data_IF_143321584217
#
_entry.id   IF_143321584217
#
_cell.length_a   1.000
_cell.length_b   1.000
_cell.length_c   1.000
_cell.angle_alpha   90.00
_cell.angle_beta   90.00
_cell.angle_gamma   90.00
#
_symmetry.space_group_name_H-M   'P 1'
#
loop_
_entity.id
_entity.type
_entity.pdbx_description
1 polymer ?
#
# COMPACT_ATOMS: atom_id res chain seq x y z
N UNK A 1 -26.96 -1.26 -10.36
CA UNK A 1 -26.42 -2.21 -9.85
C UNK A 1 -27.42 -3.00 -8.47
N UNK A 2 -27.32 -3.89 -8.32
CA UNK A 2 -28.03 -4.52 -7.19
C UNK A 2 -26.98 -3.83 -6.14
N UNK A 3 -27.49 -3.42 -4.89
CA UNK A 3 -26.81 -3.01 -3.36
C UNK A 3 -25.76 -4.18 -3.05
N UNK A 4 -26.16 -5.55 -3.23
CA UNK A 4 -25.53 -6.77 -3.25
C UNK A 4 -23.97 -6.71 -4.10
N UNK A 5 -24.01 -6.48 -5.17
CA UNK A 5 -23.35 -6.77 -6.56
C UNK A 5 -22.37 -5.23 -6.07
N UNK A 6 -22.72 -4.26 -5.38
CA UNK A 6 -21.42 -3.45 -4.78
C UNK A 6 -20.86 -3.75 -3.45
N UNK A 7 -21.98 -4.18 -2.81
CA UNK A 7 -21.07 -4.95 -1.54
C UNK A 7 -19.91 -5.82 -2.00
N UNK A 8 -20.08 -7.15 -2.82
CA UNK A 8 -19.43 -8.07 -2.95
C UNK A 8 -17.97 -7.39 -4.05
N UNK A 9 -18.20 -5.92 -5.02
CA UNK A 9 -16.84 -5.49 -5.36
C UNK A 9 -16.63 -4.85 -4.57
N UNK A 10 -16.70 -4.01 -3.31
CA UNK A 10 -15.86 -3.66 -2.39
C UNK A 10 -15.63 -3.90 -1.26
N UNK A 11 -15.96 -5.33 -0.95
CA UNK A 11 -15.04 -6.74 -0.49
C UNK A 11 -14.08 -7.24 -0.56
N UNK A 12 -14.20 -7.95 -2.04
CA UNK A 12 -13.06 -7.88 -3.22
C UNK A 12 -11.93 -6.91 -3.32
N UNK A 13 -12.37 -5.43 -3.22
CA UNK A 13 -11.21 -4.42 -3.42
C UNK A 13 -10.88 -4.22 -2.30
N UNK A 14 -11.35 -4.68 -0.84
CA UNK A 14 -10.81 -4.42 0.15
C UNK A 14 -9.30 -5.51 0.50
N UNK A 15 -10.11 -6.74 0.53
CA UNK A 15 -9.15 -7.76 0.52
C UNK A 15 -7.90 -7.94 -0.42
N UNK A 16 -8.17 -7.34 -1.89
CA UNK A 16 -7.03 -6.85 -2.44
C UNK A 16 -5.94 -5.91 -1.92
N UNK A 17 -6.69 -4.61 -1.83
CA UNK A 17 -6.09 -3.40 -0.67
C UNK A 17 -5.11 -4.19 0.79
N UNK A 18 -6.13 -4.82 1.20
CA UNK A 18 -5.11 -5.81 2.18
C UNK A 18 -3.83 -6.48 2.14
N UNK A 19 -3.92 -7.11 1.06
CA UNK A 19 -3.08 -8.19 0.12
C UNK A 19 -2.10 -7.37 -0.38
N UNK A 20 -2.32 -5.96 -1.08
CA UNK A 20 -1.39 -5.23 -1.57
C UNK A 20 -0.40 -4.65 -0.05
N UNK A 21 -1.15 -4.21 0.49
CA UNK A 21 -0.33 -4.05 1.73
C UNK A 21 0.43 -4.61 2.79
N UNK A 22 -0.20 -5.61 2.90
CA UNK A 22 0.64 -6.94 3.31
C UNK A 22 2.17 -7.21 2.64
N UNK A 23 1.91 -7.18 1.06
CA UNK A 23 3.09 -7.40 0.43
C UNK A 23 4.14 -6.54 0.07
N UNK A 24 3.18 -4.89 0.21
CA UNK A 24 4.29 -3.86 0.62
C UNK A 24 5.36 -4.30 1.80
N UNK A 25 4.41 -4.18 2.76
CA UNK A 25 5.26 -4.42 3.77
C UNK A 25 6.42 -5.49 4.24
N UNK A 26 5.97 -6.87 3.85
CA UNK A 26 6.90 -7.61 4.14
C UNK A 26 8.12 -7.47 2.94
N UNK A 27 7.69 -7.16 1.82
CA UNK A 27 9.15 -6.66 0.85
C UNK A 27 10.06 -5.21 1.56
N UNK A 28 9.28 -4.57 2.36
CA UNK A 28 10.05 -3.30 3.13
C UNK A 28 10.99 -3.73 4.49
N UNK A 29 9.89 -4.88 4.99
CA UNK A 29 10.38 -5.31 6.08
C UNK A 29 11.63 -5.88 5.63
N UNK A 30 11.60 -7.09 4.63
CA UNK A 30 12.71 -8.16 4.24
C UNK A 30 14.15 -7.32 3.76
N UNK A 31 13.81 -6.07 2.79
CA UNK A 31 14.58 -5.23 2.34
C UNK A 31 15.73 -4.29 3.36
N UNK A 32 14.89 -3.95 4.23
CA UNK A 32 15.43 -3.50 5.50
C UNK A 32 16.60 -4.82 6.65
N UNK A 33 15.73 -5.56 6.63
CA UNK A 33 16.57 -6.46 7.43
C UNK A 33 17.73 -7.24 6.40
N UNK A 34 17.72 -7.22 5.21
CA UNK A 34 19.27 -7.62 4.29
C UNK A 34 20.27 -6.02 4.65
N UNK A 35 19.30 -4.95 4.49
CA UNK A 35 20.00 -3.88 4.58
C UNK A 35 20.79 -3.77 5.94
N UNK A 36 19.88 -4.29 6.58
CA UNK A 36 20.83 -4.13 7.92
C UNK A 36 22.29 -5.40 8.14
N UNK A 37 21.78 -6.22 7.61
CA UNK A 37 22.71 -7.52 7.82
C UNK A 37 23.71 -7.01 6.31
N UNK A 38 23.86 -6.86 5.40
CA UNK A 38 25.05 -5.89 4.65
C UNK A 38 25.73 -4.93 5.22
N UNK A 39 25.11 -3.84 5.99
CA UNK A 39 25.80 -3.02 6.87
C UNK A 39 26.59 -3.55 7.46
N UNK A 40 26.31 -4.27 8.66
CA UNK A 40 26.92 -5.00 9.52
C UNK A 40 27.99 -6.22 9.20
N UNK A 41 27.68 -6.59 8.23
CA UNK A 41 28.62 -7.38 7.47
C UNK A 41 30.27 -6.78 6.72
N UNK A 42 29.38 -5.41 6.67
CA UNK A 42 30.64 -4.34 5.69
C UNK A 42 31.10 -2.75 6.03
N UNK A 43 30.63 -2.81 7.02
CA UNK A 43 30.83 -1.74 7.42
C UNK A 43 32.16 -1.77 7.60
N UNK A 44 33.50 -2.19 8.07
CA UNK A 44 34.76 -2.11 8.41
C UNK A 44 35.26 -1.91 7.40
N UNK A 45 34.98 -2.39 6.37
CA UNK A 45 35.35 -2.30 4.50
C UNK A 45 34.89 -1.20 3.76
N UNK A 46 33.53 -0.41 4.01
CA UNK A 46 33.02 0.23 3.13
C UNK A 46 33.51 1.31 3.29
N UNK A 47 33.77 2.26 1.84
CA UNK A 47 34.16 3.55 2.14
C UNK A 47 33.12 4.56 2.90
N UNK A 48 33.57 5.74 3.43
CA UNK A 48 32.39 6.60 3.89
C UNK A 48 30.87 6.78 3.33
N UNK A 49 31.16 6.73 2.05
CA UNK A 49 30.04 7.38 1.27
C UNK A 49 29.32 6.79 1.26
N UNK A 50 29.05 4.86 1.47
CA UNK A 50 28.29 4.18 1.23
C UNK A 50 27.24 4.25 3.03
N UNK A 51 27.74 4.62 3.87
CA UNK A 51 27.28 4.86 5.15
C UNK A 51 26.35 6.12 4.68
N UNK A 52 26.30 6.71 3.96
CA UNK A 52 25.25 8.44 3.92
C UNK A 52 24.23 7.97 3.22
N UNK A 53 24.65 7.03 2.06
CA UNK A 53 24.07 6.75 0.77
C UNK A 53 23.03 5.27 1.38
N UNK A 54 23.34 4.61 2.36
CA UNK A 54 22.88 3.55 3.37
C UNK A 54 21.48 4.02 4.27
N UNK A 55 22.20 5.55 4.99
CA UNK A 55 21.46 6.12 5.54
C UNK A 55 19.74 6.69 4.83
N UNK A 56 20.78 6.86 3.75
CA UNK A 56 19.29 7.47 2.77
C UNK A 56 18.19 6.72 2.64
N UNK A 57 18.97 5.37 1.89
CA UNK A 57 17.79 4.64 1.55
C UNK A 57 17.18 3.91 2.49
N UNK A 58 17.50 4.00 4.20
CA UNK A 58 17.03 3.61 5.04
C UNK A 58 15.69 4.44 5.37
N UNK A 59 15.97 5.83 5.51
CA UNK A 59 15.59 6.47 5.70
C UNK A 59 14.56 6.82 4.62
N UNK A 60 14.11 6.29 3.72
CA UNK A 60 13.21 6.55 2.69
C UNK A 60 12.00 5.42 2.77
N UNK A 61 12.89 3.58 3.11
CA UNK A 61 12.10 2.91 3.24
C UNK A 61 11.23 2.76 4.64
N UNK A 62 11.96 3.48 5.42
CA UNK A 62 10.96 4.23 6.99
C UNK A 62 10.02 4.98 6.18
N UNK A 63 10.49 6.10 5.71
CA UNK A 63 9.15 6.68 5.18
C UNK A 63 7.93 6.14 4.56
N UNK A 64 8.53 5.32 3.39
CA UNK A 64 7.43 4.44 3.16
C UNK A 64 6.85 3.54 3.19
N UNK A 65 7.09 2.95 4.65
CA UNK A 65 6.50 2.40 5.82
C UNK A 65 5.67 3.13 6.46
N UNK A 66 5.86 4.16 6.52
CA UNK A 66 5.11 5.50 7.08
C UNK A 66 3.84 5.69 6.52
N UNK A 67 4.24 5.84 4.80
CA UNK A 67 2.60 6.13 4.35
C UNK A 67 2.22 4.87 3.43
N UNK A 68 2.88 3.52 3.59
CA UNK A 68 2.27 2.31 3.30
C UNK A 68 0.92 2.66 2.52
N UNK A 69 -0.12 2.80 3.34
CA UNK A 69 -1.73 2.87 3.41
C UNK A 69 -1.61 3.85 2.03
N UNK A 70 -1.19 4.91 2.26
CA UNK A 70 -1.40 5.72 0.63
C UNK A 70 -0.63 5.38 -0.65
N UNK A 71 0.56 4.58 -0.60
CA UNK A 71 1.44 3.75 -1.51
C UNK A 71 0.45 2.78 -2.03
N UNK A 72 -0.08 1.96 -0.73
CA UNK A 72 -1.08 0.51 -1.01
C UNK A 72 -2.22 1.01 -2.00
N UNK A 73 -2.74 2.22 -1.51
CA UNK A 73 -4.10 2.62 -2.39
C UNK A 73 -3.73 3.01 -3.62
N UNK A 74 -2.37 4.31 -4.14
CA UNK A 74 -2.28 4.54 -5.23
C UNK A 74 -1.43 2.98 -5.89
N UNK A 75 -1.41 1.72 -5.51
CA UNK A 75 -1.14 0.84 -6.10
C UNK A 75 -2.34 0.33 -6.81
N UNK A 76 -2.87 0.21 -5.86
CA UNK A 76 -4.44 -0.66 -5.87
C UNK A 76 -5.20 0.73 -7.33
N UNK A 77 -5.34 1.71 -7.32
CA UNK A 77 -5.55 2.28 -7.72
C UNK A 77 -4.88 2.19 -9.28
N UNK A 78 -3.81 2.20 -9.60
CA UNK A 78 -3.50 2.32 -10.78
C UNK A 78 -3.56 0.88 -11.59
N UNK A 79 -3.07 -0.32 -10.60
CA UNK A 79 -3.50 -1.69 -10.79
C UNK A 79 -4.90 -2.22 -11.43
N UNK A 80 -5.78 -1.88 -10.71
CA UNK A 80 -7.12 -1.81 -10.57
C UNK A 80 -8.37 -0.79 -11.60
N UNK A 81 -7.64 0.62 -11.55
CA UNK A 81 -8.73 1.60 -11.72
C UNK A 81 -8.36 1.31 -13.42
N UNK A 82 -8.39 0.44 -14.30
CA UNK A 82 -8.57 -0.02 -15.58
C UNK A 82 -9.24 -0.97 -15.57
N UNK A 83 -9.93 -1.31 -14.89
CA UNK A 83 -10.79 -2.48 -15.12
C UNK A 83 -12.29 -1.82 -14.91
N UNK A 84 -13.14 -1.97 -15.68
CA UNK A 84 -14.43 -1.37 -15.85
C UNK A 84 -15.35 -1.45 -14.61
N UNK A 85 -15.59 -3.13 -14.54
CA UNK A 85 -15.65 -2.95 -12.87
C UNK A 85 -15.54 -2.33 -11.74
N UNK A 86 -14.58 -1.72 -11.38
CA UNK A 86 -13.59 -1.52 -10.65
C UNK A 86 -13.56 0.28 -10.13
N UNK A 87 -13.44 0.67 -12.12
CA UNK A 87 -12.86 2.07 -12.36
C UNK A 87 -14.38 3.38 -11.33
N UNK A 88 -15.55 2.76 -11.36
CA UNK A 88 -16.83 4.00 -10.65
C UNK A 88 -16.63 3.56 -9.41
N UNK A 89 -15.92 2.84 -8.59
CA UNK A 89 -15.86 2.79 -7.40
C UNK A 89 -14.94 3.33 -6.64
N UNK A 90 -13.33 2.95 -7.32
CA UNK A 90 -12.18 3.34 -7.09
C UNK A 90 -12.21 5.28 -7.32
N UNK A 91 -12.99 5.65 -8.31
CA UNK A 91 -12.87 7.22 -8.52
C UNK A 91 -13.86 7.79 -7.42
N UNK A 92 -14.61 7.07 -6.22
CA UNK A 92 -15.47 7.94 -5.54
C UNK A 92 -14.86 7.34 -4.09
N UNK A 93 -14.12 6.65 -4.09
CA UNK A 93 -13.43 6.46 -2.61
C UNK A 93 -11.77 6.89 -2.74
N UNK A 94 -11.81 7.36 -0.99
CA UNK A 94 -10.26 7.85 -1.16
C UNK A 94 -9.61 6.96 -0.46
N UNK A 95 -7.59 6.77 -0.10
CA UNK A 95 -7.13 5.83 0.06
C UNK A 95 -7.88 6.29 2.06
N UNK A 96 -8.44 7.13 2.89
CA UNK A 96 -8.24 6.80 4.06
C UNK A 96 -10.16 6.02 4.44
N UNK A 97 -11.09 6.41 2.90
CA UNK A 97 -12.04 6.07 2.95
C UNK A 97 -11.84 4.14 2.67
N UNK A 98 -10.90 3.79 2.24
CA UNK A 98 -11.09 2.22 1.67
C UNK A 98 -10.92 1.68 3.68
N UNK A 99 -10.55 1.93 4.53
CA UNK A 99 -10.16 1.17 5.89
C UNK A 99 -12.08 1.37 6.49
N UNK A 100 -12.67 2.18 6.44
CA UNK A 100 -13.92 1.77 6.75
C UNK A 100 -14.45 0.91 6.29
N UNK A 101 -15.82 0.66 7.38
CA UNK A 101 -16.82 -0.53 7.01
C UNK A 101 -17.27 -0.46 5.54
N UNK A 102 -17.63 -1.72 4.79
CA UNK A 102 -17.94 -1.99 3.51
C UNK A 102 -19.49 -1.32 3.35
N UNK A 103 -20.12 -1.33 4.23
CA UNK A 103 -21.31 -0.67 4.19
C UNK A 103 -21.46 0.66 4.86
N UNK A 104 -20.43 1.30 5.73
CA UNK A 104 -20.40 2.49 5.66
C UNK A 104 -19.72 3.39 4.78
N UNK A 105 -19.50 2.88 3.91
CA UNK A 105 -18.64 3.34 2.58
C UNK A 105 -19.88 3.67 1.52
N UNK A 106 -20.72 1.76 1.36
CA UNK A 106 -21.80 2.21 0.69
C UNK A 106 -22.58 3.48 0.83
N UNK A 107 -23.24 3.17 2.24
CA UNK A 107 -23.72 4.07 3.11
C UNK A 107 -23.61 5.91 2.96
N UNK A 108 -22.27 5.92 2.51
CA UNK A 108 -21.31 7.45 2.10
C UNK A 108 -21.55 7.66 1.01
N UNK A 109 -20.86 7.04 0.46
CA UNK A 109 -20.43 7.61 -1.28
C UNK A 109 -21.48 6.85 -2.59
N UNK A 110 -22.75 5.72 -2.22
CA UNK A 110 -23.16 5.72 -3.27
C UNK A 110 -24.79 5.96 -2.21
N UNK A 111 -25.20 6.63 -1.76
CA UNK A 111 -26.47 6.62 -1.41
C UNK A 111 -27.64 6.63 -2.85
N UNK A 112 -28.43 5.82 -2.78
CA UNK A 112 -29.48 5.29 -3.65
C UNK A 112 -30.27 6.31 -4.39
#
# INVERSE_FOLDING_TARGET
>A
MSEQVNLEAITVLKEKYESIMVTIGISLGMGLMLSFFMYAQFIDRMPPIFIQVWLLVVGLMIAALCYIKRLSFKWLMTRHGKRAEFQPLLARIDATDIEKEAKVLLAEKFPS
#
